data_IF_880385590651
#
_entry.id   IF_880385590651
#
_cell.length_a   1.000
_cell.length_b   1.000
_cell.length_c   1.000
_cell.angle_alpha   90.00
_cell.angle_beta   90.00
_cell.angle_gamma   90.00
#
_symmetry.space_group_name_H-M   'P 1'
#
loop_
_entity.id
_entity.type
_entity.pdbx_description
1 polymer ?
#
# COMPACT_ATOMS: atom_id res chain seq x y z
N UNK A 1 -26.79 32.93 24.55
CA UNK A 1 -26.56 31.61 24.16
C UNK A 1 -26.31 31.47 22.52
N UNK A 2 -25.12 31.40 22.51
CA UNK A 2 -24.17 31.08 21.38
C UNK A 2 -24.20 30.11 20.44
N UNK A 3 -24.71 29.65 19.58
CA UNK A 3 -24.72 28.26 18.86
C UNK A 3 -23.64 28.71 17.80
N UNK A 4 -22.55 27.63 18.27
CA UNK A 4 -21.59 27.22 17.33
C UNK A 4 -22.15 26.76 15.79
N UNK A 5 -22.38 27.28 14.91
CA UNK A 5 -22.94 26.58 13.59
C UNK A 5 -21.17 25.80 13.55
N UNK A 6 -21.60 24.71 13.71
CA UNK A 6 -20.04 23.37 13.39
C UNK A 6 -20.67 23.72 11.37
N UNK A 7 -19.68 24.15 11.00
CA UNK A 7 -19.22 24.50 9.39
C UNK A 7 -18.70 23.16 8.95
N UNK A 8 -19.51 22.06 8.23
CA UNK A 8 -19.33 21.08 7.78
C UNK A 8 -18.05 21.48 6.57
N UNK A 9 -16.90 20.61 7.04
CA UNK A 9 -15.65 20.70 6.40
C UNK A 9 -16.22 20.21 5.08
N UNK A 10 -15.94 20.84 3.78
CA UNK A 10 -16.43 20.11 2.48
C UNK A 10 -14.97 19.35 2.19
N UNK A 11 -14.95 17.53 1.87
CA UNK A 11 -14.04 16.82 2.26
C UNK A 11 -13.56 17.07 0.74
N UNK A 12 -11.91 17.20 0.81
CA UNK A 12 -11.03 17.30 0.01
C UNK A 12 -10.39 16.04 -0.91
N UNK A 13 -9.89 16.21 -2.25
CA UNK A 13 -9.27 14.98 -2.29
C UNK A 13 -9.16 13.96 -2.19
N UNK A 14 -8.22 14.21 -0.55
CA UNK A 14 -7.36 13.73 0.03
C UNK A 14 -7.98 12.40 1.08
N UNK A 15 -9.49 13.05 1.32
CA UNK A 15 -10.37 12.53 1.85
C UNK A 15 -11.11 11.43 0.98
N UNK A 16 -11.14 11.40 -0.66
CA UNK A 16 -11.64 10.71 -1.36
C UNK A 16 -10.90 9.25 -1.27
N UNK A 17 -9.57 10.01 -1.56
CA UNK A 17 -8.60 8.66 -1.89
C UNK A 17 -8.21 8.13 -0.49
N UNK A 18 -8.64 8.47 1.00
CA UNK A 18 -8.59 7.95 1.82
C UNK A 18 -10.04 6.87 1.87
N UNK A 19 -11.13 7.17 1.82
CA UNK A 19 -12.24 6.52 1.31
C UNK A 19 -11.91 5.47 0.52
N UNK A 20 -11.51 5.58 -0.76
CA UNK A 20 -11.01 4.82 -1.42
C UNK A 20 -10.24 3.26 -0.92
N UNK A 21 -8.84 4.05 -0.35
CA UNK A 21 -8.38 3.29 0.46
C UNK A 21 -9.00 2.59 1.38
N UNK A 22 -9.88 2.98 2.04
CA UNK A 22 -10.18 2.12 3.24
C UNK A 22 -11.28 1.10 2.55
N UNK A 23 -12.03 1.44 1.26
CA UNK A 23 -13.20 0.86 1.05
C UNK A 23 -12.29 -0.79 0.12
N UNK A 24 -11.29 -0.62 -0.31
CA UNK A 24 -10.09 -1.98 -0.29
C UNK A 24 -9.64 -2.10 0.25
N UNK A 25 -9.10 -1.98 1.50
CA UNK A 25 -8.96 -2.55 2.81
C UNK A 25 -10.16 -3.26 3.11
N UNK A 26 -11.45 -3.28 3.52
CA UNK A 26 -12.28 -3.96 3.71
C UNK A 26 -12.31 -4.60 2.62
N UNK A 27 -12.69 -4.97 1.59
CA UNK A 27 -12.90 -5.43 0.16
C UNK A 27 -11.89 -6.75 0.83
N UNK A 28 -10.51 -6.60 0.76
CA UNK A 28 -9.40 -7.69 1.25
C UNK A 28 -9.73 -8.57 2.27
N UNK A 29 -9.91 -7.85 3.27
CA UNK A 29 -10.72 -7.88 4.97
C UNK A 29 -11.60 -9.19 4.47
N UNK A 30 -12.39 -8.79 3.75
CA UNK A 30 -13.69 -9.52 2.98
C UNK A 30 -13.41 -10.40 2.66
N UNK A 31 -12.75 -10.79 1.74
CA UNK A 31 -12.18 -11.33 0.36
C UNK A 31 -11.68 -12.90 1.23
N UNK A 32 -10.81 -12.77 2.32
CA UNK A 32 -10.39 -13.36 3.22
C UNK A 32 -11.09 -14.09 4.20
N UNK A 33 -12.22 -13.73 4.97
CA UNK A 33 -13.26 -13.78 5.55
C UNK A 33 -14.09 -14.90 5.02
N UNK A 34 -14.66 -14.45 3.87
CA UNK A 34 -15.49 -15.51 2.84
C UNK A 34 -14.67 -16.77 2.40
N UNK A 35 -13.30 -16.65 2.39
CA UNK A 35 -12.48 -17.69 2.14
C UNK A 35 -12.57 -18.84 3.11
N UNK A 36 -12.50 -20.18 3.00
CA UNK A 36 -11.93 -21.44 3.83
C UNK A 36 -11.12 -20.99 4.72
N UNK A 37 -10.87 -21.40 6.02
CA UNK A 37 -10.18 -21.16 7.24
C UNK A 37 -8.63 -21.72 6.71
N UNK A 38 -8.42 -22.73 6.44
CA UNK A 38 -7.54 -23.62 5.22
C UNK A 38 -6.55 -22.93 4.14
N UNK A 39 -7.66 -22.19 3.19
CA UNK A 39 -7.38 -21.59 2.00
C UNK A 39 -6.81 -20.08 2.34
N UNK A 40 -6.40 -19.94 3.25
CA UNK A 40 -6.82 -17.99 3.67
C UNK A 40 -5.04 -18.04 3.48
N UNK A 41 -4.37 -17.03 2.78
CA UNK A 41 -3.07 -16.53 2.37
C UNK A 41 -3.59 -15.41 3.59
N UNK A 42 -4.30 -14.51 3.38
CA UNK A 42 -3.81 -12.88 4.31
C UNK A 42 -3.24 -11.60 2.75
N UNK A 43 -2.78 -12.25 2.05
CA UNK A 43 -2.04 -11.31 0.99
C UNK A 43 -2.37 -11.88 0.01
N UNK A 44 -2.27 -10.94 -1.15
CA UNK A 44 -2.88 -10.95 -2.66
C UNK A 44 -2.86 -9.64 -3.63
N UNK A 45 -4.35 -10.12 -4.16
CA UNK A 45 -4.63 -8.87 -5.04
C UNK A 45 -5.95 -8.73 -5.11
N UNK A 46 -6.64 -7.47 -5.04
CA UNK A 46 -7.96 -7.41 -5.27
C UNK A 46 -8.32 -6.38 -6.72
N UNK A 47 -9.28 -6.40 -7.28
CA UNK A 47 -9.46 -5.90 -8.42
C UNK A 47 -8.70 -6.81 -9.37
N UNK A 48 -8.11 -7.49 -9.52
CA UNK A 48 -7.03 -7.90 -10.69
C UNK A 48 -5.63 -6.93 -9.92
N UNK A 49 -5.38 -5.97 -9.94
CA UNK A 49 -4.13 -5.37 -10.03
C UNK A 49 -4.09 -4.64 -8.42
N UNK A 50 -4.64 -4.44 -7.39
CA UNK A 50 -4.22 -4.22 -6.62
C UNK A 50 -3.97 -4.81 -5.35
N UNK A 51 -2.49 -4.70 -5.48
CA UNK A 51 -1.79 -5.94 -4.22
C UNK A 51 -2.59 -5.73 -2.49
N UNK A 52 -2.81 -6.40 -1.83
CA UNK A 52 -2.94 -6.35 -0.50
C UNK A 52 -1.56 -7.18 0.40
N UNK A 53 -1.43 -6.86 1.60
CA UNK A 53 -0.68 -7.58 2.55
C UNK A 53 -0.96 -7.49 3.95
N UNK A 54 -1.79 -8.30 4.64
CA UNK A 54 -2.60 -8.17 5.87
C UNK A 54 -2.00 -8.89 7.30
N UNK A 55 -0.66 -10.00 6.66
CA UNK A 55 0.13 -10.20 7.74
C UNK A 55 1.15 -9.58 8.42
N UNK A 56 1.17 -9.78 9.57
CA UNK A 56 2.16 -9.02 9.89
C UNK A 56 3.24 -8.50 9.30
N UNK A 57 3.41 -7.11 9.48
CA UNK A 57 5.36 -7.24 9.05
C UNK A 57 6.68 -7.54 9.25
N UNK A 58 7.61 -8.16 9.04
CA UNK A 58 9.10 -8.39 9.58
C UNK A 58 10.03 -7.37 8.67
N UNK A 59 10.65 -7.17 9.32
CA UNK A 59 12.27 -6.94 9.02
C UNK A 59 12.53 -7.37 7.34
N UNK A 60 12.66 -8.64 7.35
CA UNK A 60 13.09 -9.39 6.36
C UNK A 60 12.04 -8.47 4.66
N UNK A 61 10.89 -8.30 5.12
CA UNK A 61 9.92 -8.17 4.26
C UNK A 61 10.42 -6.44 3.84
N UNK A 62 10.74 -5.98 4.74
CA UNK A 62 10.75 -3.77 5.14
C UNK A 62 11.93 -4.21 3.99
N UNK A 63 12.93 -4.99 4.28
CA UNK A 63 14.02 -4.67 3.79
C UNK A 63 14.00 -5.22 2.22
N UNK A 64 13.23 -6.14 1.73
CA UNK A 64 13.09 -6.78 0.56
C UNK A 64 11.76 -5.71 -0.39
N UNK A 65 11.14 -4.98 0.37
CA UNK A 65 10.13 -4.35 -0.62
C UNK A 65 10.49 -2.34 -0.35
N UNK A 66 11.07 -2.45 0.10
CA UNK A 66 11.69 -1.02 0.54
C UNK A 66 13.35 -0.52 0.30
N UNK A 67 14.13 -1.75 0.04
CA UNK A 67 15.39 -1.64 0.49
C UNK A 67 15.75 -2.63 -0.89
N UNK A 68 15.48 -3.01 -1.69
CA UNK A 68 16.26 -3.91 -2.86
C UNK A 68 16.81 -3.17 -3.67
N UNK A 69 17.72 -2.44 -4.10
CA UNK A 69 18.37 -1.70 -5.12
C UNK A 69 18.39 -2.96 -6.01
N UNK A 70 19.09 -4.29 -6.07
CA UNK A 70 18.65 -5.23 -7.13
C UNK A 70 17.81 -5.66 -7.95
N UNK A 71 16.17 -5.07 -6.99
CA UNK A 71 15.07 -5.55 -7.99
C UNK A 71 14.90 -4.40 -8.95
N UNK A 72 14.26 -5.72 -10.05
CA UNK A 72 13.90 -5.13 -11.50
C UNK A 72 12.69 -3.79 -11.35
N UNK A 73 11.59 -4.05 -10.26
CA UNK A 73 10.42 -3.28 -9.75
C UNK A 73 10.99 -2.15 -9.32
N UNK A 74 10.68 -1.34 -9.85
CA UNK A 74 10.45 0.37 -8.89
C UNK A 74 9.07 0.20 -7.82
N UNK A 75 7.89 -0.17 -8.28
CA UNK A 75 7.06 -0.21 -7.72
C UNK A 75 6.16 -1.51 -7.26
N UNK A 76 6.44 -2.04 -6.12
CA UNK A 76 5.76 -3.13 -5.34
C UNK A 76 4.78 -3.07 -4.68
N UNK A 77 4.26 -4.44 -4.32
CA UNK A 77 3.17 -4.29 -3.09
C UNK A 77 3.80 -3.66 -1.94
N UNK A 78 2.85 -3.14 -0.81
CA UNK A 78 3.20 -2.34 0.26
C UNK A 78 3.90 -3.54 1.05
N UNK A 79 4.02 -3.14 2.47
CA UNK A 79 4.85 -3.88 3.34
C UNK A 79 3.57 -4.19 4.58
N UNK A 80 2.16 -3.74 4.62
CA UNK A 80 1.46 -3.82 5.25
C UNK A 80 0.47 -3.08 4.65
N UNK A 81 -1.00 -3.73 4.23
CA UNK A 81 -2.30 -2.78 4.07
C UNK A 81 -2.25 -2.76 1.94
N UNK A 82 -3.06 -2.02 2.02
CA UNK A 82 -3.61 -2.50 0.60
C UNK A 82 -2.98 -1.53 -0.64
N UNK A 83 -2.61 -1.79 -1.32
CA UNK A 83 -1.72 -1.18 -2.68
C UNK A 83 -0.31 -1.05 -2.99
N UNK A 84 0.34 -0.10 -3.42
CA UNK A 84 1.67 -0.25 -3.66
C UNK A 84 2.51 0.74 -2.50
N UNK A 85 3.84 0.55 -2.98
CA UNK A 85 4.87 1.21 -2.08
C UNK A 85 6.00 1.38 -2.95
N UNK A 86 6.64 2.53 -2.83
CA UNK A 86 7.99 2.51 -3.64
C UNK A 86 8.92 1.74 -3.17
N UNK A 87 10.41 0.75 -4.00
CA UNK A 87 11.39 0.33 -3.03
C UNK A 87 12.52 1.63 -3.68
N UNK A 88 12.79 2.39 -2.63
CA UNK A 88 13.76 3.23 -2.60
C UNK A 88 14.98 2.94 -3.15
N UNK A 89 15.48 1.48 -2.21
CA UNK A 89 16.88 0.84 -2.64
C UNK A 89 17.13 1.05 -4.38
N UNK A 90 16.16 0.63 -4.86
CA UNK A 90 16.06 0.36 -6.29
C UNK A 90 16.17 1.95 -6.98
N UNK A 91 15.42 2.81 -6.47
CA UNK A 91 15.38 4.41 -6.61
C UNK A 91 16.57 4.55 -6.51
N UNK A 92 17.61 4.37 -5.91
CA UNK A 92 18.89 5.05 -5.13
C UNK A 92 19.55 4.80 -6.03
N UNK A 93 19.75 3.42 -6.56
CA UNK A 93 20.78 2.38 -7.37
C UNK A 93 20.61 3.04 -8.95
N UNK A 94 19.37 3.41 -9.46
CA UNK A 94 19.24 4.49 -10.87
C UNK A 94 19.43 5.64 -10.59
N UNK A 95 19.28 6.38 -9.24
CA UNK A 95 19.54 7.61 -9.65
C UNK A 95 21.29 7.72 -9.85
N UNK A 96 22.01 6.91 -8.82
CA UNK A 96 23.39 6.24 -8.96
C UNK A 96 24.18 5.90 -10.59
N UNK A 97 23.41 5.34 -11.49
CA UNK A 97 23.67 5.32 -12.68
C UNK A 97 23.14 6.29 -13.06
N UNK A 98 22.92 6.89 -12.95
CA UNK A 98 22.47 7.88 -13.61
C UNK A 98 23.33 9.09 -13.89
N UNK A 99 23.81 9.53 -12.74
CA UNK A 99 24.73 10.26 -11.87
C UNK A 99 26.36 10.22 -12.32
N UNK A 100 26.60 8.45 -12.82
CA UNK A 100 28.09 7.86 -13.49
C UNK A 100 28.09 7.98 -14.84
N UNK A 101 26.98 8.86 -15.22
CA UNK A 101 26.90 8.37 -16.81
C UNK A 101 26.93 9.82 -17.61
N UNK A 102 27.17 11.06 -16.79
CA UNK A 102 26.90 12.27 -16.80
C UNK A 102 28.41 12.89 -16.77
#
# INVERSE_FOLDING_TARGET
MTTKTHARRRGGPGDVVRAVGLALAVTAVVKELRTPKENRTWHGVVLGFVPYELRPPTLTRFRERVWAPDDEHLIGPRVFGVGWTLNLGRLYALAREAADKD
#
